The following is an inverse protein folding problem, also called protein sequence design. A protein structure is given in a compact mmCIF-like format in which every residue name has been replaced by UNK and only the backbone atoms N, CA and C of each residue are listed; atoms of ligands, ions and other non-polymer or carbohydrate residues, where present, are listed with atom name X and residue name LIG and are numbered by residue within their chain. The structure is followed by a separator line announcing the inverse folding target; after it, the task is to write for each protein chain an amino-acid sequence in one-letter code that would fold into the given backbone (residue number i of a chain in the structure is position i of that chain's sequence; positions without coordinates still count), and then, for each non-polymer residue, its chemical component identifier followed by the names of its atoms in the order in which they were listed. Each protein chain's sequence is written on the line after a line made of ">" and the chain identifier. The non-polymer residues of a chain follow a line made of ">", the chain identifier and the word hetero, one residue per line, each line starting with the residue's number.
data_IF_760805300146
#
_entry.id   IF_760805300146
#
_cell.length_a   1.000
_cell.length_b   1.000
_cell.length_c   1.000
_cell.angle_alpha   90.00
_cell.angle_beta   90.00
_cell.angle_gamma   90.00
#
_symmetry.space_group_name_H-M   'P 1'
#
loop_
_entity.id
_entity.type
_entity.pdbx_description
1 polymer ?
#
# COMPACT_ATOMS: atom_id res chain seq x y z
N UNK A 1 4.99 8.62 7.92
CA UNK A 1 5.41 8.58 6.53
C UNK A 1 4.30 8.55 5.71
N UNK A 2 4.47 9.11 4.48
CA UNK A 2 3.24 9.20 3.60
C UNK A 2 3.98 8.66 1.82
N UNK A 3 2.57 7.96 1.55
CA UNK A 3 2.51 7.22 0.35
C UNK A 3 1.30 7.21 -0.79
N UNK A 4 1.52 7.12 -1.62
CA UNK A 4 0.40 7.17 -2.79
C UNK A 4 0.04 5.77 -2.79
N UNK A 5 -1.05 5.48 -3.25
CA UNK A 5 -1.90 3.97 -3.73
C UNK A 5 -1.45 3.81 -5.24
N UNK A 6 -0.04 3.33 -5.72
CA UNK A 6 -0.07 3.61 -7.12
C UNK A 6 -1.11 2.24 -7.64
N UNK A 7 -1.18 1.48 -6.46
CA UNK A 7 -2.39 0.70 -7.72
C UNK A 7 -3.25 -0.64 -6.48
N UNK A 8 -4.37 -0.99 -6.46
CA UNK A 8 -4.64 -2.15 -5.86
C UNK A 8 -5.68 -3.21 -6.12
N UNK A 9 -5.65 -4.50 -6.04
CA UNK A 9 -6.89 -5.57 -5.88
C UNK A 9 -7.74 -5.79 -5.00
N UNK A 10 -8.91 -5.90 -5.68
CA UNK A 10 -10.05 -5.64 -5.22
C UNK A 10 -10.12 -7.12 -4.20
N UNK A 11 -10.08 -8.14 -5.11
CA UNK A 11 -10.23 -9.48 -4.63
C UNK A 11 -9.58 -9.94 -3.86
N UNK A 12 -7.71 -10.45 -3.62
CA UNK A 12 -6.78 -10.41 -3.33
C UNK A 12 -6.61 -9.48 -1.83
N UNK A 13 -7.21 -7.62 -1.74
CA UNK A 13 -6.92 -6.77 -0.89
C UNK A 13 -5.75 -6.31 -0.84
N UNK A 14 -4.56 -6.84 -1.96
CA UNK A 14 -3.62 -6.08 -2.10
C UNK A 14 -3.16 -5.04 -2.74
N UNK A 15 -2.21 -4.16 -1.90
CA UNK A 15 -2.16 -2.82 -2.58
C UNK A 15 -0.90 -2.41 -2.85
N UNK A 16 0.10 -1.79 -3.91
CA UNK A 16 1.10 -1.30 -3.79
C UNK A 16 1.10 0.84 -3.28
N UNK A 17 2.01 0.55 -2.43
CA UNK A 17 2.13 2.24 -2.15
C UNK A 17 3.34 2.87 -2.57
N UNK A 18 3.37 3.57 -3.36
CA UNK A 18 4.87 4.22 -4.03
C UNK A 18 4.71 5.39 -2.80
N UNK A 19 6.26 5.53 -2.71
CA UNK A 19 7.18 6.54 -1.45
C UNK A 19 8.72 6.59 -2.00
N UNK A 20 8.67 7.88 -1.03
CA UNK A 20 10.01 8.21 -1.65
C UNK A 20 11.16 7.67 -1.57
N UNK A 21 11.14 6.39 -0.95
CA UNK A 21 12.08 5.64 -0.90
C UNK A 21 11.80 4.19 -1.61
N UNK A 22 10.87 4.04 -2.74
CA UNK A 22 10.64 2.71 -3.21
C UNK A 22 8.88 2.14 -2.82
N UNK A 23 8.60 1.62 -2.72
CA UNK A 23 6.91 0.96 -2.96
C UNK A 23 6.98 -0.09 -1.57
N UNK A 24 5.79 -0.38 -1.18
CA UNK A 24 5.62 -1.02 0.08
C UNK A 24 4.67 -1.92 -0.91
N UNK A 25 4.13 -3.33 -0.52
CA UNK A 25 3.02 -3.72 -0.60
C UNK A 25 2.41 -4.50 1.02
N UNK A 26 1.42 -4.71 0.77
CA UNK A 26 0.71 -5.16 1.63
C UNK A 26 -0.69 -5.20 1.32
N UNK A 27 -1.30 -5.42 2.14
CA UNK A 27 -2.67 -6.17 2.46
C UNK A 27 -3.61 -5.00 3.38
N UNK A 28 -5.10 -4.59 2.51
CA UNK A 28 -5.63 -4.20 3.33
C UNK A 28 -7.02 -4.74 4.14
N UNK A 29 -6.71 -5.04 5.70
CA UNK A 29 -7.00 -5.64 6.40
C UNK A 29 -9.09 -5.04 6.86
N UNK A 30 -8.69 -3.86 7.10
CA UNK A 30 -9.75 -2.99 6.99
C UNK A 30 -9.84 -1.44 6.86
N UNK A 31 -10.97 -0.90 5.89
CA UNK A 31 -10.93 0.21 5.47
C UNK A 31 -11.36 0.41 3.69
N UNK A 32 -11.21 1.43 3.23
CA UNK A 32 -11.26 1.38 1.58
C UNK A 32 -9.87 2.40 1.14
N UNK A 33 -9.53 1.83 -0.11
CA UNK A 33 -8.13 2.58 -0.76
C UNK A 33 -8.70 2.20 -2.02
N UNK A 34 -8.13 3.78 -2.77
CA UNK A 34 -8.35 3.38 -4.15
C UNK A 34 -6.58 4.18 -4.62
N UNK A 35 -6.64 3.46 -6.20
CA UNK A 35 -5.58 4.34 -6.51
C UNK A 35 -5.39 5.71 -6.71
N UNK A 36 -4.15 6.28 -6.40
CA UNK A 36 -4.11 8.15 -6.48
C UNK A 36 -4.22 8.13 -4.90
N UNK A 37 -5.00 7.35 -4.04
CA UNK A 37 -5.30 8.17 -2.79
C UNK A 37 -4.07 8.03 -1.97
N UNK A 38 -3.53 9.39 -0.95
CA UNK A 38 -2.42 9.68 -0.43
C UNK A 38 -2.51 8.78 0.83
N UNK A 39 -1.93 8.26 1.17
CA UNK A 39 -1.61 7.71 2.94
C UNK A 39 -0.88 7.97 3.90
N UNK A 40 -1.05 8.37 4.88
CA UNK A 40 -0.16 8.57 6.12
C UNK A 40 -0.17 7.72 7.38
N UNK A 41 1.02 7.45 7.74
CA UNK A 41 1.12 6.36 8.47
C UNK A 41 2.75 5.88 8.47
N UNK A 42 2.50 4.02 9.31
CA UNK A 42 3.54 3.47 9.17
C UNK A 42 3.55 2.52 8.09
N UNK A 43 4.68 2.36 7.30
CA UNK A 43 4.55 1.90 6.22
C UNK A 43 5.91 1.08 5.74
N UNK A 44 6.41 0.84 6.89
CA UNK A 44 7.87 0.27 6.47
C UNK A 44 7.76 -0.87 7.74
N UNK A 45 7.10 -0.59 9.07
CA UNK A 45 7.30 -1.91 9.84
C UNK A 45 6.22 -3.12 9.50
N UNK A 46 7.04 -4.24 8.88
CA UNK A 46 6.23 -5.43 8.87
C UNK A 46 4.99 -5.70 9.90
N UNK A 47 4.16 -6.14 9.13
CA UNK A 47 2.47 -6.25 10.24
C UNK A 47 1.56 -5.49 9.96
N UNK A 48 0.51 -5.38 10.93
CA UNK A 48 -0.91 -5.03 10.64
C UNK A 48 -0.16 -3.51 11.46
N UNK A 49 -0.49 -2.79 10.71
CA UNK A 49 -0.32 -0.86 11.08
C UNK A 49 -1.87 0.03 10.30
N UNK A 50 -1.90 0.77 11.36
CA UNK A 50 -2.53 1.51 11.11
C UNK A 50 -2.55 2.87 10.37
N UNK A 51 -2.88 3.22 9.17
CA UNK A 51 -2.55 4.37 7.97
C UNK A 51 -3.54 5.57 7.98
N UNK A 52 -4.13 6.27 7.92
CA UNK A 52 -4.74 7.91 7.78
C UNK A 52 -4.96 7.65 6.39
N UNK A 53 -5.70 7.80 5.32
CA UNK A 53 -6.80 7.70 4.64
C UNK A 53 -6.64 9.87 4.06
N UNK A 54 -5.52 10.60 3.40
CA UNK A 54 -5.50 11.78 3.92
C UNK A 54 -6.51 12.61 2.70
N UNK A 55 -6.74 11.10 1.59
CA UNK A 55 -7.41 11.87 0.45
C UNK A 55 -9.43 12.05 0.59
N UNK A 56 -9.28 10.20 1.62
CA UNK A 56 -10.13 10.26 2.07
C UNK A 56 -11.10 10.75 3.58
N UNK A 57 -9.98 11.27 4.48
CA UNK A 57 -9.93 12.06 5.53
C UNK A 57 -10.43 10.11 6.23
N UNK A 58 -10.23 9.12 6.00
CA UNK A 58 -10.80 7.94 6.99
C UNK A 58 -9.35 7.39 7.20
N UNK A 59 -9.25 6.81 8.25
CA UNK A 59 -8.36 5.62 8.54
C UNK A 59 -8.98 4.56 8.44
N UNK A 60 -7.61 3.18 8.25
CA UNK A 60 -7.98 2.19 7.66
C UNK A 60 -6.55 1.28 8.41
N UNK A 61 -6.94 0.01 8.22
CA UNK A 61 -5.60 -0.95 9.02
C UNK A 61 -4.76 -1.94 7.68
N UNK A 62 -3.97 -1.41 7.82
CA UNK A 62 -2.91 -2.17 6.80
C UNK A 62 -1.74 -3.05 7.36
N UNK A 63 -1.66 -4.14 6.28
CA UNK A 63 -0.96 -5.09 6.48
C UNK A 63 0.29 -5.77 5.92
N UNK A 64 1.72 -4.82 6.45
CA UNK A 64 2.74 -4.68 5.62
C UNK A 64 3.81 -6.02 5.25
N UNK A 65 3.72 -5.86 3.72
CA UNK A 65 4.37 -7.40 3.71
C UNK A 65 5.56 -7.69 2.81
N UNK A 66 6.25 -6.21 1.91
CA UNK A 66 7.38 -6.43 2.10
C UNK A 66 7.35 -4.55 2.47
N UNK A 67 8.65 -3.87 2.20
CA UNK A 67 8.88 -2.73 2.10
C UNK A 67 10.39 -2.32 1.28
N UNK A 68 10.30 -1.08 0.55
CA UNK A 68 11.59 -0.35 -0.16
C UNK A 68 11.72 -1.85 -1.39
N UNK A 69 10.59 -1.95 -2.09
CA UNK A 69 10.44 -2.81 -2.92
C UNK A 69 11.14 -1.59 -4.46
N UNK A 70 11.99 -2.13 -5.25
CA UNK A 70 11.96 -1.19 -6.85
C UNK A 70 10.78 -1.31 -7.20
N UNK A 71 11.22 -0.61 -8.68
CA UNK A 71 9.99 -0.32 -9.36
C UNK A 71 9.98 -1.71 -10.30
N UNK A 72 11.41 -2.35 -10.63
CA UNK A 72 11.38 -3.67 -11.21
C UNK A 72 10.56 -4.86 -10.34
N UNK A 73 10.98 -4.75 -9.05
CA UNK A 73 10.41 -5.85 -8.10
C UNK A 73 8.69 -5.56 -7.88
N UNK A 74 8.37 -4.23 -8.36
CA UNK A 74 6.70 -4.06 -8.07
C UNK A 74 6.04 -4.28 -9.21
N UNK A 75 6.84 -4.45 -10.52
CA UNK A 75 6.24 -4.71 -11.99
C UNK A 75 6.41 -6.35 -11.78
N UNK A 76 7.43 -6.85 -11.59
CA UNK A 76 7.26 -8.32 -11.61
C UNK A 76 6.15 -8.44 -10.42
N UNK A 77 6.32 -8.29 -9.17
CA UNK A 77 4.70 -8.94 -8.58
C UNK A 77 3.07 -8.13 -8.85
N UNK A 78 3.30 -7.43 -10.04
CA UNK A 78 1.82 -7.21 -10.64
C UNK A 78 1.68 -7.79 -11.90
N UNK A 79 2.99 -8.62 -12.32
CA UNK A 79 2.76 -9.66 -13.63
C UNK A 79 2.32 -10.67 -13.33
N UNK A 80 2.83 -11.27 -11.78
CA UNK A 80 2.70 -12.32 -11.52
C UNK A 80 0.90 -12.46 -10.68
N UNK A 81 0.06 -11.38 -9.83
CA UNK A 81 -0.51 -11.17 -9.79
C UNK A 81 -1.94 -11.03 -10.21
N UNK A 82 -1.79 -11.24 -11.68
CA UNK A 82 -3.01 -10.66 -13.16
C UNK A 82 -3.46 -11.76 -13.25
#
# INVERSE_FOLDING_TARGET
>A
MRGMVAWYHHELRVALIERIAGFTVGTLEEGLISPGDVLSGDLRTFGCSRLNNETTGKSLLFDVEAEALTEEEATDLLAFIR
#
